data_IF_927304782146
#
_entry.id   IF_927304782146
#
_cell.length_a   1.000
_cell.length_b   1.000
_cell.length_c   1.000
_cell.angle_alpha   90.00
_cell.angle_beta   90.00
_cell.angle_gamma   90.00
#
_symmetry.space_group_name_H-M   'P 1'
#
loop_
_entity.id
_entity.type
_entity.pdbx_description
1 polymer ?
2 non-polymer ?
3 water ?
#
# COMPACT_ATOMS: atom_id res chain seq x y z
N UNK A 2 15.61 -21.13 -1.29
CA UNK A 2 15.27 -19.80 -1.85
C UNK A 2 15.00 -18.73 -0.74
N UNK A 4 13.46 -15.64 -3.56
CA UNK A 4 12.30 -15.65 -4.34
C UNK A 4 12.33 -14.55 -5.40
N UNK A 5 11.62 -14.71 -6.51
CA UNK A 5 12.06 -15.18 -7.77
C UNK A 5 11.23 -14.01 -8.40
N UNK A 6 11.92 -12.92 -8.73
CA UNK A 6 11.28 -11.71 -9.20
C UNK A 6 12.24 -11.16 -10.28
N UNK A 7 11.77 -10.23 -11.12
CA UNK A 7 12.66 -9.54 -12.07
C UNK A 7 13.70 -8.69 -11.31
N UNK A 8 14.82 -8.40 -11.94
CA UNK A 8 15.89 -7.54 -11.38
C UNK A 8 15.37 -6.13 -11.07
N UNK A 9 14.41 -5.68 -11.87
CA UNK A 9 13.69 -4.41 -11.69
C UNK A 9 12.99 -4.26 -10.31
N UNK A 10 12.70 -5.39 -9.63
CA UNK A 10 12.32 -5.44 -8.21
C UNK A 10 13.42 -5.24 -7.14
N UNK A 11 14.67 -5.07 -7.56
CA UNK A 11 15.73 -4.77 -6.59
C UNK A 11 15.60 -3.38 -5.96
N UNK A 12 15.67 -3.37 -4.63
CA UNK A 12 15.51 -2.16 -3.83
C UNK A 12 16.67 -2.07 -2.83
N UNK A 13 16.78 -0.91 -2.19
CA UNK A 13 17.50 -0.70 -0.98
C UNK A 13 16.39 -0.49 0.07
N UNK A 14 16.35 -1.35 1.08
CA UNK A 14 15.26 -1.37 1.97
C UNK A 14 15.87 -1.13 3.36
N UNK A 15 15.14 -0.40 4.22
CA UNK A 15 15.62 -0.14 5.57
C UNK A 15 15.54 -1.39 6.40
N UNK A 16 16.67 -1.81 6.97
CA UNK A 16 16.70 -2.94 7.85
C UNK A 16 16.41 -2.50 9.28
N UNK A 17 15.28 -3.01 9.78
CA UNK A 17 14.58 -2.53 10.98
C UNK A 17 15.17 -3.07 12.29
N UNK A 18 15.94 -4.17 12.15
CA UNK A 18 16.81 -4.74 13.19
C UNK A 18 18.04 -3.88 13.43
N UNK A 19 19.02 -4.41 14.17
CA UNK A 19 19.89 -3.50 14.95
C UNK A 19 21.41 -3.35 14.81
N UNK A 20 21.95 -3.42 13.57
CA UNK A 20 22.60 -2.18 13.05
C UNK A 20 21.59 -1.57 11.98
N UNK A 21 21.21 -0.28 12.09
CA UNK A 21 20.21 0.26 11.14
C UNK A 21 20.84 0.88 9.89
N UNK A 22 20.72 0.16 8.77
CA UNK A 22 21.20 0.63 7.49
C UNK A 22 20.17 0.22 6.45
N UNK A 23 20.20 0.85 5.27
CA UNK A 23 19.56 0.31 4.04
C UNK A 23 20.41 -0.74 3.36
N UNK A 24 19.80 -1.87 3.04
CA UNK A 24 20.54 -2.90 2.35
C UNK A 24 19.86 -3.29 1.05
N UNK A 25 20.60 -3.95 0.13
CA UNK A 25 19.98 -4.54 -1.10
C UNK A 25 18.89 -5.60 -0.76
N UNK A 26 17.76 -5.57 -1.45
CA UNK A 26 16.73 -6.55 -1.17
C UNK A 26 15.98 -6.67 -2.47
N UNK A 27 15.06 -7.62 -2.53
CA UNK A 27 14.07 -7.75 -3.58
C UNK A 27 12.66 -7.37 -3.05
N UNK A 28 12.00 -6.46 -3.75
CA UNK A 28 10.58 -6.18 -3.53
C UNK A 28 9.73 -7.42 -3.94
N UNK A 29 9.06 -8.01 -2.96
CA UNK A 29 8.41 -9.27 -3.08
C UNK A 29 6.89 -9.07 -3.42
N UNK A 30 6.25 -8.11 -2.74
CA UNK A 30 4.83 -7.91 -2.86
C UNK A 30 4.43 -6.65 -2.08
N UNK A 31 3.35 -5.95 -2.55
CA UNK A 31 2.68 -4.92 -1.76
C UNK A 31 1.93 -5.61 -0.60
N UNK A 32 1.80 -4.91 0.50
CA UNK A 32 1.11 -5.40 1.67
C UNK A 32 -0.01 -4.37 2.03
N UNK A 33 -1.22 -4.90 2.20
CA UNK A 33 -2.30 -4.18 2.85
C UNK A 33 -2.23 -4.48 4.37
N UNK A 34 -1.85 -3.50 5.16
CA UNK A 34 -1.93 -3.63 6.60
C UNK A 34 -3.32 -3.55 7.20
N UNK A 35 -3.73 -4.48 8.06
CA UNK A 35 -5.09 -4.46 8.64
C UNK A 35 -5.38 -3.29 9.57
N UNK A 36 -4.33 -2.57 9.89
CA UNK A 36 -4.23 -1.69 11.06
C UNK A 36 -3.73 -0.27 10.71
N UNK A 37 -3.12 -0.07 9.53
CA UNK A 37 -2.80 1.30 9.06
C UNK A 37 -3.15 1.49 7.59
N UNK A 38 -3.37 2.73 7.19
CA UNK A 38 -3.76 2.91 5.79
C UNK A 38 -2.62 3.02 4.79
N UNK A 39 -1.44 3.49 5.16
CA UNK A 39 -0.40 3.61 4.09
C UNK A 39 -0.09 2.27 3.43
N UNK A 40 0.19 2.28 2.15
CA UNK A 40 0.67 1.07 1.47
C UNK A 40 2.01 0.55 2.04
N UNK A 42 5.26 -2.77 2.02
CA UNK A 42 6.07 -3.62 1.10
C UNK A 42 6.76 -4.79 1.74
N UNK A 43 6.49 -5.97 1.20
CA UNK A 43 7.24 -7.06 1.67
C UNK A 43 8.52 -7.07 0.81
N UNK A 44 9.64 -7.20 1.51
CA UNK A 44 10.95 -7.12 0.92
C UNK A 44 11.74 -8.32 1.47
N UNK A 45 12.65 -8.85 0.64
CA UNK A 45 13.59 -9.93 1.03
C UNK A 45 15.10 -9.50 0.96
N UNK A 46 15.82 -9.61 2.06
CA UNK A 46 17.26 -9.31 2.06
C UNK A 46 18.02 -10.49 1.42
N UNK A 47 19.29 -10.28 1.18
CA UNK A 47 20.10 -11.21 0.36
C UNK A 47 20.44 -12.48 1.19
N UNK A 48 20.28 -12.41 2.53
CA UNK A 48 20.34 -13.64 3.35
C UNK A 48 18.96 -14.34 3.43
N UNK A 49 18.02 -13.98 2.57
CA UNK A 49 16.64 -14.46 2.57
C UNK A 49 15.72 -14.03 3.70
N UNK A 50 16.18 -13.27 4.66
CA UNK A 50 15.28 -12.62 5.63
C UNK A 50 14.25 -11.71 4.94
N UNK A 52 10.97 -8.92 5.33
CA UNK A 52 10.55 -7.84 6.19
C UNK A 52 9.48 -6.99 5.52
N UNK A 53 8.63 -6.35 6.29
CA UNK A 53 7.58 -5.45 5.77
C UNK A 53 7.89 -3.98 6.13
N UNK A 54 7.96 -3.07 5.17
CA UNK A 54 8.47 -1.72 5.46
C UNK A 54 7.49 -0.74 4.89
N UNK A 55 7.50 0.49 5.37
CA UNK A 55 6.66 1.48 4.71
C UNK A 55 7.33 2.13 3.50
N UNK A 56 6.59 3.05 2.85
CA UNK A 56 7.04 3.69 1.58
C UNK A 56 8.17 4.68 1.83
N UNK A 57 8.36 5.06 3.09
CA UNK A 57 9.50 5.83 3.53
C UNK A 57 10.75 4.97 3.85
N UNK A 58 10.68 3.68 3.66
CA UNK A 58 11.77 2.84 4.07
C UNK A 58 12.31 2.03 2.90
N UNK A 59 12.13 2.53 1.65
CA UNK A 59 12.44 1.75 0.49
C UNK A 59 12.72 2.65 -0.69
N UNK A 60 13.79 2.32 -1.42
CA UNK A 60 14.19 3.05 -2.64
C UNK A 60 14.44 2.03 -3.75
N UNK A 61 14.28 2.41 -5.01
CA UNK A 61 14.79 1.60 -6.12
C UNK A 61 16.33 1.41 -5.93
N UNK A 62 16.88 0.25 -6.23
CA UNK A 62 18.34 0.05 -6.10
C UNK A 62 18.95 0.59 -7.39
N UNK A 63 19.02 1.91 -7.52
CA UNK A 63 19.98 2.47 -8.41
C UNK A 63 20.76 3.64 -7.88
N UNK A 64 21.99 3.67 -8.34
CA UNK A 64 23.01 4.48 -7.74
C UNK A 64 23.36 5.49 -8.77
N UNK A 65 23.62 6.69 -8.30
CA UNK A 65 24.01 7.79 -9.14
C UNK A 65 25.37 8.24 -8.69
N UNK A 66 26.11 8.73 -9.66
CA UNK A 66 27.35 9.46 -9.40
C UNK A 66 27.22 10.46 -8.24
N UNK A 67 28.14 10.41 -7.28
CA UNK A 67 28.09 11.34 -6.14
C UNK A 67 27.29 10.79 -4.96
N UNK A 68 26.54 9.69 -5.09
CA UNK A 68 25.84 9.11 -3.94
C UNK A 68 26.92 8.72 -2.97
N UNK A 69 26.65 8.96 -1.69
CA UNK A 69 27.52 8.54 -0.61
C UNK A 69 27.00 7.20 -0.07
N UNK A 70 27.86 6.16 -0.12
CA UNK A 70 27.51 4.84 0.28
C UNK A 70 28.65 4.18 1.06
N UNK A 71 28.37 3.02 1.65
CA UNK A 71 29.46 2.18 2.16
C UNK A 71 29.48 0.88 1.44
N UNK A 72 30.53 0.10 1.67
CA UNK A 72 30.62 -1.25 1.11
C UNK A 72 31.17 -2.12 2.22
N UNK A 73 30.53 -3.26 2.34
CA UNK A 73 30.93 -4.41 3.13
C UNK A 73 32.46 -4.90 3.06
N UNK A 74 33.17 -4.63 1.99
CA UNK A 74 34.54 -4.94 1.82
C UNK A 74 35.52 -3.83 2.15
N UNK A 75 35.00 -2.62 2.45
CA UNK A 75 35.81 -1.46 2.81
C UNK A 75 35.47 -0.94 4.25
N UNK A 76 35.04 -1.80 5.16
CA UNK A 76 34.81 -1.35 6.53
C UNK A 76 33.69 -0.33 6.54
N UNK A 77 33.86 0.73 7.34
CA UNK A 77 32.84 1.77 7.55
C UNK A 77 33.19 3.06 6.77
N UNK A 78 34.17 2.98 5.89
CA UNK A 78 34.69 4.11 5.17
C UNK A 78 33.66 4.52 4.12
N UNK A 79 33.19 5.74 4.20
CA UNK A 79 32.23 6.25 3.27
C UNK A 79 32.88 6.58 1.93
N UNK A 80 32.20 6.29 0.82
CA UNK A 80 32.71 6.49 -0.53
C UNK A 80 31.68 7.21 -1.34
N UNK A 81 32.00 7.81 -2.47
CA UNK A 81 31.00 8.28 -3.39
C UNK A 81 30.99 7.34 -4.62
N UNK A 82 29.83 7.21 -5.23
CA UNK A 82 29.68 6.44 -6.35
C UNK A 82 30.28 7.14 -7.55
N UNK A 83 31.09 6.39 -8.27
CA UNK A 83 31.62 6.89 -9.52
C UNK A 83 30.77 6.38 -10.67
N UNK A 84 30.58 5.08 -10.83
CA UNK A 84 29.83 4.51 -11.97
C UNK A 84 29.42 3.09 -11.67
N UNK A 85 28.26 2.66 -12.09
CA UNK A 85 27.88 1.25 -11.97
C UNK A 85 27.92 0.67 -13.42
N UNK A 86 28.21 -0.62 -13.54
CA UNK A 86 28.25 -1.27 -14.80
C UNK A 86 27.95 -2.74 -14.65
N UNK A 87 27.66 -3.40 -15.79
CA UNK A 87 27.56 -4.85 -15.84
C UNK A 87 28.85 -5.55 -16.41
N UNK A 88 29.48 -6.38 -15.59
CA UNK A 88 30.76 -6.94 -15.93
C UNK A 88 30.65 -8.13 -16.87
N UNK A 89 29.45 -8.60 -17.13
CA UNK A 89 29.36 -9.86 -17.83
C UNK A 89 28.06 -9.99 -18.55
N UNK A 90 28.05 -10.92 -19.50
CA UNK A 90 26.83 -11.09 -20.24
C UNK A 90 26.06 -12.34 -19.82
N UNK A 91 26.68 -13.17 -18.95
CA UNK A 91 26.06 -14.34 -18.37
C UNK A 91 24.91 -13.96 -17.44
N UNK A 92 24.03 -14.95 -17.20
CA UNK A 92 22.90 -14.82 -16.27
C UNK A 92 23.49 -14.66 -14.88
N UNK A 93 23.02 -13.66 -14.14
CA UNK A 93 23.56 -13.48 -12.80
C UNK A 93 22.38 -13.67 -11.94
N UNK A 94 22.61 -14.05 -10.71
CA UNK A 94 21.58 -14.22 -9.73
C UNK A 94 21.04 -12.86 -9.20
N UNK A 95 19.82 -12.86 -8.70
CA UNK A 95 19.20 -11.66 -8.16
C UNK A 95 20.03 -10.91 -7.08
N UNK A 96 20.62 -11.64 -6.15
CA UNK A 96 21.42 -11.00 -5.10
C UNK A 96 22.70 -10.27 -5.65
N UNK A 97 23.09 -10.53 -6.90
CA UNK A 97 24.34 -9.99 -7.49
C UNK A 97 24.08 -8.66 -8.19
N UNK A 98 22.82 -8.32 -8.54
CA UNK A 98 22.50 -7.13 -9.36
C UNK A 98 21.67 -6.04 -8.64
N UNK A 99 21.57 -4.86 -9.23
CA UNK A 99 20.68 -3.81 -8.78
C UNK A 99 19.51 -3.72 -9.77
N UNK A 100 18.74 -2.63 -9.70
CA UNK A 100 17.51 -2.52 -10.45
C UNK A 100 17.73 -2.32 -11.95
N UNK A 101 18.96 -2.05 -12.35
CA UNK A 101 19.20 -1.92 -13.81
C UNK A 101 20.04 -3.11 -14.31
N UNK A 102 20.18 -4.12 -13.47
CA UNK A 102 20.93 -5.31 -13.87
C UNK A 102 22.46 -5.09 -13.90
N UNK A 103 22.95 -4.02 -13.26
CA UNK A 103 24.34 -3.93 -12.95
C UNK A 103 24.75 -4.81 -11.81
N UNK A 104 26.03 -4.98 -11.80
CA UNK A 104 26.76 -5.98 -11.13
C UNK A 104 27.88 -5.41 -10.27
N UNK A 106 30.22 -1.83 -8.95
CA UNK A 106 30.26 -0.39 -8.79
C UNK A 106 31.68 0.11 -8.50
N UNK A 107 32.04 1.22 -9.10
CA UNK A 107 33.24 1.94 -8.75
C UNK A 107 32.95 3.10 -7.72
N UNK A 108 33.69 3.06 -6.62
CA UNK A 108 33.58 3.90 -5.43
C UNK A 108 34.85 4.73 -5.25
N UNK A 109 34.73 5.99 -4.80
CA UNK A 109 35.86 6.90 -4.60
C UNK A 109 35.89 7.37 -3.17
N UNK A 110 37.10 7.48 -2.66
CA UNK A 110 37.31 8.06 -1.34
C UNK A 110 38.50 8.92 -1.50
N UNK A 111 38.18 10.17 -1.74
CA UNK A 111 39.10 11.09 -2.23
C UNK A 111 38.97 10.88 -3.73
N UNK A 112 40.15 10.74 -4.32
CA UNK A 112 40.27 10.38 -5.67
C UNK A 112 40.92 8.99 -5.80
N UNK A 113 40.82 8.19 -4.74
CA UNK A 113 41.21 6.83 -4.78
C UNK A 113 39.96 5.96 -5.07
N UNK A 114 39.98 5.30 -6.21
CA UNK A 114 38.86 4.50 -6.69
C UNK A 114 39.15 3.03 -6.46
N UNK A 115 38.06 2.31 -6.18
CA UNK A 115 38.04 0.88 -5.99
C UNK A 115 36.83 0.39 -6.70
N UNK A 116 36.94 -0.80 -7.30
CA UNK A 116 35.82 -1.45 -7.97
C UNK A 116 35.32 -2.57 -7.07
N UNK A 117 34.01 -2.64 -6.82
CA UNK A 117 33.47 -3.58 -5.84
C UNK A 117 32.13 -4.16 -6.38
N UNK A 118 31.73 -5.38 -5.95
CA UNK A 118 30.39 -5.85 -6.36
C UNK A 118 29.30 -4.98 -5.75
N UNK A 119 28.28 -4.66 -6.56
CA UNK A 119 27.13 -3.83 -6.19
C UNK A 119 26.39 -4.51 -4.96
N UNK A 120 26.42 -5.85 -4.85
CA UNK A 120 25.72 -6.56 -3.72
C UNK A 120 26.30 -6.26 -2.33
N UNK A 121 27.47 -5.64 -2.32
CA UNK A 121 28.28 -5.29 -1.12
C UNK A 121 27.86 -3.87 -0.56
N UNK A 122 27.11 -3.11 -1.34
CA UNK A 122 26.62 -1.81 -0.91
C UNK A 122 25.71 -1.85 0.29
N UNK A 123 25.87 -0.85 1.16
CA UNK A 123 24.85 -0.57 2.17
C UNK A 123 24.90 0.90 2.44
N UNK A 124 23.82 1.44 2.99
CA UNK A 124 23.64 2.89 2.99
C UNK A 124 23.11 3.40 4.30
N UNK A 125 23.74 4.45 4.82
CA UNK A 125 23.26 5.06 6.00
C UNK A 125 21.95 5.77 5.69
N UNK A 126 20.97 5.61 6.58
CA UNK A 126 19.76 6.43 6.42
C UNK A 126 20.03 7.96 6.19
N UNK A 127 21.03 8.59 6.86
CA UNK A 127 21.27 10.04 6.56
C UNK A 127 21.73 10.28 5.15
N UNK A 128 22.37 9.27 4.56
CA UNK A 128 22.78 9.41 3.18
C UNK A 128 21.66 9.16 2.22
N UNK A 129 20.77 8.25 2.58
CA UNK A 129 19.60 7.95 1.78
C UNK A 129 18.63 9.17 1.64
N UNK A 130 18.60 10.07 2.62
CA UNK A 130 17.67 11.21 2.53
C UNK A 130 18.01 12.13 1.37
N UNK A 131 19.22 11.99 0.86
CA UNK A 131 19.59 12.79 -0.30
C UNK A 131 19.56 12.07 -1.66
N UNK A 132 19.12 10.85 -1.70
CA UNK A 132 18.88 10.19 -2.95
C UNK A 132 17.64 10.79 -3.63
N UNK A 133 17.81 11.51 -4.72
CA UNK A 133 16.65 12.07 -5.41
C UNK A 133 16.34 11.16 -6.56
N UNK A 134 15.09 11.09 -7.02
CA UNK A 134 14.77 10.25 -8.17
C UNK A 134 14.89 8.74 -7.95
N UNK A 135 14.90 8.29 -6.68
CA UNK A 135 15.05 6.86 -6.34
C UNK A 135 13.85 6.14 -5.76
N UNK A 136 12.71 6.79 -5.77
CA UNK A 136 11.49 6.20 -5.29
C UNK A 136 11.08 5.09 -6.28
N UNK A 137 10.32 4.10 -5.79
CA UNK A 137 9.70 3.09 -6.64
C UNK A 137 8.90 3.74 -7.78
N UNK A 138 9.07 3.20 -8.97
CA UNK A 138 8.32 3.64 -10.11
C UNK A 138 7.04 2.82 -10.29
N UNK A 139 6.01 3.45 -10.87
CA UNK A 139 4.79 2.76 -11.31
C UNK A 139 5.02 1.44 -12.06
N UNK A 140 5.92 1.46 -13.05
CA UNK A 140 6.24 0.18 -13.76
C UNK A 140 6.64 -0.99 -12.84
N UNK A 141 7.26 -0.75 -11.67
CA UNK A 141 7.34 -1.79 -10.61
C UNK A 141 5.94 -2.11 -9.98
N UNK A 142 5.46 -3.36 -10.10
CA UNK A 142 3.90 -3.76 -9.98
C UNK A 142 3.43 -5.12 -10.81
N UNK A 143 2.99 -6.26 -10.20
CA UNK A 143 2.99 -6.66 -8.74
C UNK A 143 1.72 -7.18 -8.01
N UNK A 144 1.91 -8.30 -7.31
CA UNK A 144 0.80 -9.03 -6.68
C UNK A 144 0.76 -9.11 -5.15
N UNK A 146 0.44 -11.07 -1.64
CA UNK A 146 0.60 -12.47 -1.25
C UNK A 146 -0.83 -13.11 -1.12
N UNK A 147 -1.06 -14.29 -1.72
CA UNK A 147 -2.35 -15.05 -1.54
C UNK A 147 -2.44 -15.62 -0.11
N UNK A 148 -3.02 -14.84 0.76
CA UNK A 148 -2.98 -15.15 2.13
C UNK A 148 -3.79 -16.44 2.42
N UNK A 149 -3.10 -17.35 3.10
CA UNK A 149 -3.66 -18.59 3.62
C UNK A 149 -4.70 -18.50 4.78
N UNK A 150 -5.96 -18.79 4.47
CA UNK A 150 -7.11 -18.76 5.42
C UNK A 150 -7.65 -17.31 5.64
N UNK A 151 -6.89 -16.43 6.30
CA UNK A 151 -7.20 -15.02 6.28
C UNK A 151 -6.88 -14.33 4.93
N UNK B 5 -26.86 -12.95 10.47
CA UNK B 5 -25.83 -13.95 10.83
C UNK B 5 -26.01 -14.36 12.32
N UNK B 6 -25.04 -14.06 13.19
CA UNK B 6 -25.07 -14.57 14.58
C UNK B 6 -25.58 -13.62 15.67
N UNK B 7 -25.81 -14.18 16.83
CA UNK B 7 -26.00 -13.39 18.00
C UNK B 7 -24.65 -12.64 18.34
N UNK B 8 -24.77 -11.53 19.03
CA UNK B 8 -23.61 -10.87 19.64
C UNK B 8 -22.79 -11.85 20.50
N UNK B 9 -23.39 -12.96 20.93
CA UNK B 9 -22.71 -13.86 21.87
C UNK B 9 -21.59 -14.66 21.23
N UNK B 10 -21.63 -14.71 19.89
CA UNK B 10 -20.58 -15.31 19.06
C UNK B 10 -19.39 -14.38 18.74
N UNK B 11 -19.32 -13.16 19.27
CA UNK B 11 -18.25 -12.23 18.88
C UNK B 11 -17.04 -12.73 19.62
N UNK B 12 -15.95 -12.84 18.84
CA UNK B 12 -14.65 -13.31 19.32
C UNK B 12 -13.55 -12.34 18.96
N UNK B 13 -12.41 -12.57 19.57
CA UNK B 13 -11.16 -12.03 19.15
C UNK B 13 -10.40 -13.23 18.58
N UNK B 14 -9.96 -13.12 17.32
CA UNK B 14 -9.36 -14.23 16.59
C UNK B 14 -8.02 -13.83 15.96
N UNK B 15 -7.04 -14.72 16.03
CA UNK B 15 -5.77 -14.58 15.34
C UNK B 15 -5.96 -14.35 13.84
N UNK B 16 -5.34 -13.30 13.34
CA UNK B 16 -5.48 -12.95 11.96
C UNK B 16 -4.25 -13.40 11.24
N UNK B 17 -4.45 -14.18 10.19
CA UNK B 17 -3.32 -14.80 9.47
C UNK B 17 -2.65 -13.91 8.42
N UNK B 18 -3.24 -12.74 8.13
CA UNK B 18 -2.59 -11.72 7.29
C UNK B 18 -1.70 -10.81 8.11
N UNK B 19 -1.47 -9.61 7.62
CA UNK B 19 -0.56 -8.67 8.26
C UNK B 19 -1.28 -7.49 8.93
N UNK B 20 -0.90 -7.13 10.16
CA UNK B 20 -0.06 -7.89 11.09
C UNK B 20 -0.88 -8.96 11.85
N UNK B 21 -0.19 -10.00 12.29
CA UNK B 21 -0.88 -11.16 12.76
C UNK B 21 -1.22 -10.92 14.23
N UNK B 22 -2.20 -10.04 14.48
CA UNK B 22 -2.71 -9.81 15.82
C UNK B 22 -4.09 -10.48 15.97
N UNK B 23 -4.77 -10.20 17.09
CA UNK B 23 -6.15 -10.68 17.30
C UNK B 23 -7.10 -9.54 17.06
N UNK B 24 -8.14 -9.83 16.31
CA UNK B 24 -9.08 -8.83 15.86
C UNK B 24 -10.50 -9.32 16.17
N UNK B 25 -11.47 -8.39 16.24
CA UNK B 25 -12.86 -8.73 16.44
C UNK B 25 -13.34 -9.58 15.29
N UNK B 26 -14.09 -10.66 15.61
CA UNK B 26 -14.73 -11.51 14.58
C UNK B 26 -15.98 -12.13 15.11
N UNK B 27 -16.72 -12.80 14.23
CA UNK B 27 -17.92 -13.51 14.62
C UNK B 27 -17.64 -14.98 14.42
N UNK B 28 -17.97 -15.80 15.42
CA UNK B 28 -17.72 -17.23 15.33
C UNK B 28 -18.86 -17.73 14.51
N UNK B 29 -18.57 -18.09 13.28
CA UNK B 29 -19.60 -18.59 12.38
C UNK B 29 -19.99 -20.07 12.67
N UNK B 30 -19.01 -20.97 12.83
CA UNK B 30 -19.26 -22.41 13.06
C UNK B 30 -18.03 -23.15 13.59
N UNK B 31 -18.24 -24.05 14.57
CA UNK B 31 -17.12 -24.93 15.00
C UNK B 31 -16.82 -25.97 13.88
N UNK B 32 -15.58 -26.38 13.72
CA UNK B 32 -15.30 -27.42 12.75
C UNK B 32 -14.53 -28.61 13.35
N UNK B 33 -15.12 -29.76 13.14
CA UNK B 33 -14.75 -31.03 13.71
C UNK B 33 -14.06 -31.89 12.62
N UNK B 34 -12.91 -32.52 12.93
CA UNK B 34 -12.50 -33.90 12.44
C UNK B 34 -12.76 -34.40 10.96
N UNK B 35 -12.31 -35.58 10.53
CA UNK B 35 -11.37 -36.48 11.21
C UNK B 35 -9.96 -36.22 10.61
N UNK B 36 -9.87 -35.04 9.97
CA UNK B 36 -8.66 -34.45 9.35
C UNK B 36 -7.64 -34.10 10.44
N UNK B 37 -7.69 -34.88 11.54
CA UNK B 37 -7.35 -34.42 12.90
C UNK B 37 -8.06 -35.35 13.91
N UNK B 38 -8.17 -34.90 15.17
CA UNK B 38 -9.46 -35.06 15.87
C UNK B 38 -10.07 -33.69 16.33
N UNK B 39 -9.43 -33.00 17.26
CA UNK B 39 -9.41 -31.54 17.28
C UNK B 39 -10.67 -30.72 16.83
N UNK B 40 -10.98 -29.67 17.59
CA UNK B 40 -11.96 -28.68 17.13
C UNK B 40 -11.24 -27.42 16.55
N UNK B 42 -12.27 -23.46 14.43
CA UNK B 42 -13.40 -22.51 14.40
C UNK B 42 -13.38 -21.70 13.18
N UNK B 43 -14.54 -21.64 12.56
CA UNK B 43 -14.74 -20.76 11.43
C UNK B 43 -15.28 -19.42 11.96
N UNK B 44 -14.56 -18.39 11.53
CA UNK B 44 -14.48 -17.10 12.14
C UNK B 44 -14.66 -16.17 10.96
N UNK B 45 -15.42 -15.08 11.14
CA UNK B 45 -15.54 -14.06 10.11
C UNK B 45 -15.03 -12.67 10.65
N UNK B 46 -14.12 -11.99 9.96
CA UNK B 46 -13.58 -10.72 10.46
C UNK B 46 -14.47 -9.62 9.95
N UNK B 47 -14.27 -8.40 10.44
CA UNK B 47 -15.33 -7.36 10.36
C UNK B 47 -15.39 -6.80 8.95
N UNK B 48 -14.23 -6.85 8.35
CA UNK B 48 -14.14 -7.53 7.15
C UNK B 48 -12.97 -7.37 6.33
N UNK B 49 -12.23 -8.45 6.31
CA UNK B 49 -11.47 -8.82 5.19
C UNK B 49 -11.46 -10.41 5.05
N UNK B 50 -12.42 -11.18 5.63
CA UNK B 50 -12.22 -12.62 5.51
C UNK B 50 -13.02 -13.63 6.35
N UNK B 52 -12.31 -17.51 7.72
CA UNK B 52 -11.39 -17.48 8.81
C UNK B 52 -10.15 -18.27 9.06
N UNK B 53 -10.39 -19.63 8.95
CA UNK B 53 -10.40 -20.69 10.07
C UNK B 53 -9.22 -21.01 11.01
N UNK B 54 -9.54 -21.20 12.26
CA UNK B 54 -8.58 -20.89 13.28
C UNK B 54 -8.55 -22.02 14.34
N UNK B 55 -7.43 -22.09 15.03
CA UNK B 55 -7.18 -23.03 16.09
C UNK B 55 -7.93 -22.77 17.36
N UNK B 56 -8.06 -23.81 18.17
CA UNK B 56 -8.48 -23.70 19.55
C UNK B 56 -7.62 -22.73 20.37
N UNK B 57 -6.33 -22.69 20.06
CA UNK B 57 -5.33 -21.79 20.65
C UNK B 57 -5.35 -20.36 20.05
N UNK B 58 -6.26 -20.06 19.14
CA UNK B 58 -6.18 -18.83 18.37
C UNK B 58 -7.46 -18.01 18.45
N UNK B 59 -8.13 -18.10 19.59
CA UNK B 59 -9.47 -17.55 19.68
C UNK B 59 -9.88 -17.33 21.13
N UNK B 60 -10.55 -16.22 21.37
CA UNK B 60 -11.08 -15.89 22.68
C UNK B 60 -12.46 -15.30 22.49
N UNK B 61 -13.29 -15.42 23.50
CA UNK B 61 -14.53 -14.69 23.53
C UNK B 61 -14.23 -13.23 23.64
N UNK B 62 -14.93 -12.44 22.82
CA UNK B 62 -14.78 -10.96 22.83
C UNK B 62 -15.43 -10.24 24.05
N UNK B 63 -14.75 -10.29 25.17
CA UNK B 63 -15.14 -9.38 26.22
C UNK B 63 -13.96 -8.88 27.04
N UNK B 64 -13.85 -7.58 27.12
CA UNK B 64 -12.69 -7.00 27.72
C UNK B 64 -13.01 -6.80 29.20
N UNK B 65 -11.96 -6.89 30.02
CA UNK B 65 -12.06 -6.80 31.49
C UNK B 65 -11.06 -5.76 31.98
N UNK B 66 -11.31 -5.12 33.12
CA UNK B 66 -10.36 -4.14 33.69
C UNK B 66 -8.98 -4.76 33.69
N UNK B 67 -7.93 -4.04 33.33
CA UNK B 67 -6.57 -4.67 33.27
C UNK B 67 -6.00 -5.24 31.92
N UNK B 68 -6.85 -5.86 31.08
CA UNK B 68 -6.46 -6.19 29.68
C UNK B 68 -5.64 -5.08 29.02
N UNK B 69 -4.53 -5.45 28.40
CA UNK B 69 -3.74 -4.58 27.52
C UNK B 69 -4.13 -4.82 26.05
N UNK B 70 -4.52 -3.73 25.35
CA UNK B 70 -5.07 -3.75 24.00
C UNK B 70 -4.58 -2.53 23.22
N UNK B 71 -4.94 -2.48 21.95
CA UNK B 71 -4.60 -1.36 21.14
C UNK B 71 -5.85 -1.00 20.39
N UNK B 72 -5.85 0.15 19.76
CA UNK B 72 -7.03 0.62 19.03
C UNK B 72 -6.58 1.28 17.75
N UNK B 73 -7.31 1.10 16.66
CA UNK B 73 -6.89 1.77 15.40
C UNK B 73 -7.06 3.30 15.49
N UNK B 74 -7.79 3.79 16.48
CA UNK B 74 -7.94 5.21 16.74
C UNK B 74 -6.74 5.83 17.44
N UNK B 75 -5.89 5.02 18.06
CA UNK B 75 -4.96 5.52 19.06
C UNK B 75 -3.45 5.24 18.79
N UNK B 76 -3.01 5.24 17.54
CA UNK B 76 -1.68 4.79 17.22
C UNK B 76 -1.34 3.34 17.64
N UNK B 77 -0.07 3.11 17.93
CA UNK B 77 0.41 1.79 18.20
C UNK B 77 0.73 1.67 19.71
N UNK B 78 0.23 2.64 20.46
CA UNK B 78 0.42 2.68 21.89
C UNK B 78 -0.59 1.76 22.57
N UNK B 79 -0.08 0.79 23.32
CA UNK B 79 -0.86 -0.06 24.18
C UNK B 79 -1.48 0.75 25.31
N UNK B 80 -2.68 0.33 25.74
CA UNK B 80 -3.53 1.06 26.63
C UNK B 80 -4.13 -0.02 27.40
N UNK B 81 -4.57 0.28 28.63
CA UNK B 81 -5.15 -0.65 29.55
C UNK B 81 -6.63 -0.37 29.60
N UNK B 82 -7.38 -1.45 29.69
CA UNK B 82 -8.82 -1.39 29.70
C UNK B 82 -9.29 -0.96 31.07
N UNK B 83 -10.09 0.11 31.11
CA UNK B 83 -10.86 0.53 32.28
C UNK B 83 -12.25 -0.18 32.32
N UNK B 84 -13.17 0.09 31.40
CA UNK B 84 -14.37 -0.75 31.27
C UNK B 84 -15.00 -0.66 29.90
N UNK B 85 -16.00 -1.49 29.67
CA UNK B 85 -16.76 -1.42 28.45
C UNK B 85 -18.16 -0.96 28.82
N UNK B 86 -18.91 -0.31 27.94
CA UNK B 86 -20.29 0.01 28.28
C UNK B 86 -21.06 0.08 26.95
N UNK B 87 -22.38 0.28 27.04
CA UNK B 87 -23.24 0.39 25.89
C UNK B 87 -23.69 1.84 25.77
N UNK B 88 -23.51 2.46 24.61
CA UNK B 88 -23.75 3.88 24.47
C UNK B 88 -25.08 4.29 23.89
N UNK B 89 -25.91 3.31 23.54
CA UNK B 89 -27.12 3.61 22.84
C UNK B 89 -28.08 2.45 22.98
N UNK B 90 -29.35 2.78 23.07
CA UNK B 90 -30.37 1.75 23.04
C UNK B 90 -30.85 1.42 21.62
N UNK B 91 -30.31 2.13 20.62
CA UNK B 91 -30.56 1.78 19.23
C UNK B 91 -29.94 0.45 18.88
N UNK B 92 -30.49 -0.21 17.88
CA UNK B 92 -29.94 -1.47 17.39
C UNK B 92 -28.65 -1.29 16.55
N UNK B 93 -27.57 -1.92 16.97
CA UNK B 93 -26.25 -1.76 16.34
C UNK B 93 -25.91 -2.98 15.47
N UNK B 94 -25.04 -2.81 14.48
CA UNK B 94 -24.67 -4.01 13.79
C UNK B 94 -23.76 -4.84 14.68
N UNK B 95 -23.80 -6.10 14.36
CA UNK B 95 -22.93 -7.08 14.92
C UNK B 95 -21.46 -6.67 15.03
N UNK B 96 -20.99 -5.97 14.03
CA UNK B 96 -19.63 -5.54 13.89
C UNK B 96 -19.26 -4.43 14.88
N UNK B 97 -20.26 -3.72 15.41
CA UNK B 97 -20.02 -2.59 16.40
C UNK B 97 -19.88 -3.05 17.84
N UNK B 98 -20.12 -4.34 18.07
CA UNK B 98 -20.53 -4.90 19.38
C UNK B 98 -19.55 -6.05 19.83
N UNK B 99 -19.30 -6.24 21.12
CA UNK B 99 -18.62 -7.41 21.65
C UNK B 99 -19.62 -8.47 22.20
N UNK B 100 -19.13 -9.39 23.04
CA UNK B 100 -19.93 -10.54 23.43
C UNK B 100 -20.92 -10.56 24.61
N UNK B 101 -20.90 -9.70 25.61
CA UNK B 101 -21.71 -8.57 25.95
C UNK B 101 -22.68 -7.67 25.22
N UNK B 102 -22.51 -7.45 23.93
CA UNK B 102 -23.33 -6.48 23.26
C UNK B 102 -22.95 -5.07 23.71
N UNK B 103 -21.79 -4.92 24.35
CA UNK B 103 -21.23 -3.56 24.55
C UNK B 103 -20.58 -3.01 23.27
N UNK B 104 -20.74 -1.73 23.00
CA UNK B 104 -20.06 -1.09 21.86
C UNK B 104 -19.05 -0.20 22.60
N UNK B 106 -15.37 1.16 24.54
CA UNK B 106 -14.47 0.77 25.62
C UNK B 106 -13.64 1.97 26.12
N UNK B 107 -13.51 2.09 27.45
CA UNK B 107 -12.60 3.09 28.05
C UNK B 107 -11.18 2.54 28.22
N UNK B 108 -10.20 3.27 27.68
CA UNK B 108 -8.77 2.86 27.67
C UNK B 108 -7.86 3.88 28.37
N UNK B 109 -7.06 3.40 29.32
CA UNK B 109 -6.27 4.32 30.14
C UNK B 109 -4.93 4.77 29.50
N UNK B 110 -3.83 4.07 29.52
CA UNK B 110 -2.58 4.88 29.32
C UNK B 110 -2.31 6.21 30.13
N UNK B 111 -1.67 6.07 31.29
CA UNK B 111 -1.15 7.21 32.06
C UNK B 111 -2.09 8.39 32.23
N UNK B 112 -3.17 8.15 32.95
CA UNK B 112 -4.20 9.17 33.27
C UNK B 112 -5.11 9.89 32.20
N UNK B 113 -4.72 9.98 30.92
CA UNK B 113 -5.76 10.20 29.88
C UNK B 113 -6.62 8.94 29.78
N UNK B 114 -7.93 9.03 29.95
CA UNK B 114 -8.83 7.95 29.60
C UNK B 114 -9.64 8.37 28.39
N UNK B 115 -9.35 7.69 27.27
CA UNK B 115 -10.04 7.84 25.97
C UNK B 115 -11.02 6.70 25.69
N UNK B 116 -12.19 7.07 25.17
CA UNK B 116 -13.23 6.09 24.91
C UNK B 116 -13.30 5.83 23.44
N UNK B 117 -13.17 4.55 23.05
CA UNK B 117 -13.19 4.19 21.63
C UNK B 117 -14.29 3.17 21.31
N UNK B 118 -14.73 3.17 20.03
CA UNK B 118 -15.68 2.13 19.63
C UNK B 118 -14.96 0.82 19.74
N UNK B 119 -15.63 -0.12 20.39
CA UNK B 119 -15.17 -1.49 20.61
C UNK B 119 -14.62 -2.18 19.31
N UNK B 120 -15.20 -1.88 18.15
CA UNK B 120 -14.69 -2.46 16.87
C UNK B 120 -13.29 -2.02 16.37
N UNK B 121 -12.64 -1.09 17.09
CA UNK B 121 -11.35 -0.55 16.65
C UNK B 121 -10.28 -1.26 17.42
N UNK B 122 -10.68 -2.18 18.29
CA UNK B 122 -9.79 -2.89 19.17
C UNK B 122 -8.97 -4.00 18.42
N UNK B 123 -7.72 -4.17 18.81
CA UNK B 123 -6.91 -5.34 18.43
C UNK B 123 -5.94 -5.61 19.54
N UNK B 124 -5.46 -6.82 19.64
CA UNK B 124 -4.67 -7.24 20.79
C UNK B 124 -3.47 -8.01 20.26
N UNK B 125 -2.28 -7.57 20.64
CA UNK B 125 -1.08 -8.35 20.44
C UNK B 125 -1.20 -9.78 21.04
N UNK B 126 -0.59 -10.79 20.36
CA UNK B 126 -0.60 -12.15 20.88
C UNK B 126 0.01 -12.28 22.30
N UNK B 127 1.13 -11.61 22.56
CA UNK B 127 1.71 -11.55 23.90
C UNK B 127 0.70 -11.06 24.95
N UNK B 128 -0.10 -10.03 24.64
CA UNK B 128 -1.07 -9.52 25.60
C UNK B 128 -2.29 -10.35 25.78
N UNK B 129 -2.70 -11.05 24.74
CA UNK B 129 -3.84 -11.94 24.83
C UNK B 129 -3.47 -13.22 25.58
N UNK B 130 -2.18 -13.57 25.59
CA UNK B 130 -1.71 -14.74 26.37
C UNK B 130 -1.98 -14.56 27.89
N UNK B 131 -1.96 -13.31 28.37
CA UNK B 131 -2.26 -12.94 29.74
C UNK B 131 -3.77 -12.68 30.05
N UNK B 132 -4.67 -12.92 29.08
CA UNK B 132 -6.14 -12.89 29.32
C UNK B 132 -6.68 -14.11 30.08
N UNK B 133 -7.29 -13.97 31.27
CA UNK B 133 -7.86 -15.16 31.98
C UNK B 133 -9.38 -15.56 31.88
N UNK B 134 -10.31 -14.62 31.84
CA UNK B 134 -11.71 -15.11 31.88
C UNK B 134 -12.35 -15.71 30.62
N UNK B 135 -11.58 -15.85 29.54
CA UNK B 135 -12.12 -15.63 28.15
C UNK B 135 -12.04 -16.75 27.09
N UNK B 136 -11.69 -17.95 27.53
CA UNK B 136 -11.68 -19.14 26.68
C UNK B 136 -13.06 -19.61 26.19
N UNK B 137 -13.07 -20.25 25.00
CA UNK B 137 -14.32 -20.72 24.37
C UNK B 137 -15.15 -21.85 25.03
N UNK B 138 -16.46 -21.57 25.17
CA UNK B 138 -17.60 -22.48 25.56
C UNK B 138 -18.66 -21.59 26.29
N UNK B 139 -19.98 -21.78 26.17
CA UNK B 139 -20.76 -22.73 25.34
C UNK B 139 -20.83 -24.24 25.80
N UNK B 140 -21.72 -25.10 25.25
CA UNK B 140 -22.56 -25.00 24.02
C UNK B 140 -23.34 -23.72 23.56
N UNK B 141 -22.90 -23.16 22.40
CA UNK B 141 -23.71 -22.40 21.37
C UNK B 141 -24.99 -21.68 21.89
N UNK B 142 -25.86 -21.06 21.04
CA UNK B 142 -25.65 -20.19 19.82
C UNK B 142 -25.72 -20.74 18.38
N UNK B 143 -24.75 -20.42 17.52
CA UNK B 143 -24.35 -21.32 16.41
C UNK B 143 -22.79 -21.48 16.45
N UNK B 144 -22.22 -21.00 17.57
CA UNK B 144 -20.88 -21.25 18.11
C UNK B 144 -20.62 -22.73 17.90
N UNK C 7 -6.23 18.65 -3.94
CA UNK C 7 -5.17 17.70 -4.31
C UNK C 7 -4.23 18.21 -5.36
N UNK C 8 -4.91 18.66 -6.50
CA UNK C 8 -4.66 18.55 -8.02
C UNK C 8 -3.73 17.52 -8.56
N UNK C 9 -2.69 17.22 -7.78
CA UNK C 9 -1.75 16.17 -8.17
C UNK C 9 -2.41 14.78 -8.26
N UNK C 10 -3.67 14.68 -7.80
CA UNK C 10 -4.37 13.40 -7.83
C UNK C 10 -5.25 13.12 -9.05
N UNK C 11 -5.33 14.10 -9.97
CA UNK C 11 -5.98 13.99 -11.28
C UNK C 11 -5.33 13.01 -12.23
N UNK C 12 -6.20 12.13 -12.76
CA UNK C 12 -5.74 11.05 -13.59
C UNK C 12 -6.67 10.97 -14.75
N UNK C 13 -6.25 10.29 -15.79
CA UNK C 13 -7.11 9.80 -16.87
C UNK C 13 -7.36 8.30 -16.58
N UNK C 14 -8.63 7.91 -16.35
CA UNK C 14 -8.96 6.54 -15.96
C UNK C 14 -9.86 5.88 -16.97
N UNK C 15 -9.66 4.61 -17.28
CA UNK C 15 -10.54 3.90 -18.24
C UNK C 15 -11.97 3.69 -17.71
N UNK C 16 -12.98 4.02 -18.50
CA UNK C 16 -14.40 3.78 -18.11
C UNK C 16 -14.85 2.42 -18.69
N UNK C 17 -15.27 1.51 -17.82
CA UNK C 17 -15.59 0.15 -18.24
C UNK C 17 -16.93 0.15 -18.98
N UNK C 18 -17.90 0.89 -18.47
CA UNK C 18 -19.13 1.17 -19.20
C UNK C 18 -18.97 1.78 -20.61
N UNK C 19 -20.10 2.07 -21.21
CA UNK C 19 -20.22 2.52 -22.57
C UNK C 19 -20.36 4.07 -22.57
N UNK C 20 -19.68 4.80 -23.46
CA UNK C 20 -18.60 4.28 -24.34
C UNK C 20 -17.30 4.25 -23.55
N UNK C 21 -16.37 3.42 -23.98
CA UNK C 21 -15.23 3.06 -23.17
C UNK C 21 -14.00 3.82 -23.59
N UNK C 22 -13.71 4.91 -22.88
CA UNK C 22 -12.60 5.78 -23.19
C UNK C 22 -12.03 6.04 -21.82
N UNK C 23 -10.90 6.76 -21.83
CA UNK C 23 -10.35 7.35 -20.64
C UNK C 23 -10.91 8.73 -20.46
N UNK C 24 -11.28 9.00 -19.21
CA UNK C 24 -11.81 10.22 -18.81
C UNK C 24 -11.04 10.72 -17.57
N UNK C 25 -11.08 12.06 -17.34
CA UNK C 25 -10.57 12.76 -16.19
C UNK C 25 -11.20 12.19 -14.95
N UNK C 26 -10.44 12.03 -13.89
CA UNK C 26 -10.97 11.45 -12.67
C UNK C 26 -10.05 11.95 -11.61
N UNK C 27 -10.48 11.83 -10.37
CA UNK C 27 -9.55 12.08 -9.23
C UNK C 27 -9.14 10.76 -8.59
N UNK C 28 -7.86 10.50 -8.41
CA UNK C 28 -7.46 9.25 -7.75
C UNK C 28 -7.87 9.28 -6.29
N UNK C 29 -8.69 8.33 -5.86
CA UNK C 29 -9.18 8.35 -4.47
C UNK C 29 -8.31 7.44 -3.53
N UNK C 30 -7.97 6.21 -3.91
CA UNK C 30 -7.23 5.31 -2.98
C UNK C 30 -6.79 4.09 -3.76
N UNK C 31 -5.66 3.42 -3.38
CA UNK C 31 -5.24 2.11 -3.93
C UNK C 31 -6.11 0.80 -3.85
N UNK C 32 -6.92 0.50 -2.87
CA UNK C 32 -7.70 -0.81 -3.01
C UNK C 32 -6.95 -2.17 -3.17
N UNK C 33 -7.09 -2.99 -2.12
CA UNK C 33 -6.81 -4.41 -2.15
C UNK C 33 -8.14 -5.16 -2.50
N UNK C 34 -8.19 -5.77 -3.68
CA UNK C 34 -9.40 -6.33 -4.22
C UNK C 34 -9.58 -7.78 -3.78
N UNK C 35 -10.81 -8.13 -3.37
CA UNK C 35 -11.19 -9.53 -3.01
C UNK C 35 -11.11 -10.53 -4.19
N UNK C 36 -11.38 -10.09 -5.41
CA UNK C 36 -11.35 -11.09 -6.46
C UNK C 36 -10.05 -11.14 -7.31
N UNK C 37 -9.27 -10.05 -7.32
CA UNK C 37 -7.91 -10.06 -7.91
C UNK C 37 -6.76 -9.72 -6.91
N UNK C 38 -5.54 -10.08 -7.31
CA UNK C 38 -4.36 -9.97 -6.45
C UNK C 38 -3.52 -8.77 -6.89
N UNK C 39 -3.84 -8.26 -8.07
CA UNK C 39 -3.27 -7.01 -8.57
C UNK C 39 -3.73 -5.81 -7.69
N UNK C 40 -2.88 -4.80 -7.58
CA UNK C 40 -3.28 -3.58 -6.95
C UNK C 40 -4.25 -2.82 -7.87
N UNK C 42 -7.23 0.71 -8.35
CA UNK C 42 -7.26 2.12 -8.04
C UNK C 42 -8.67 2.59 -8.00
N UNK C 43 -9.11 3.08 -6.85
CA UNK C 43 -10.41 3.74 -6.75
C UNK C 43 -10.26 5.20 -7.28
N UNK C 44 -11.00 5.51 -8.34
CA UNK C 44 -11.09 6.85 -8.90
C UNK C 44 -12.55 7.34 -8.86
N UNK C 45 -12.70 8.63 -8.67
CA UNK C 45 -13.98 9.24 -8.84
C UNK C 45 -14.02 10.08 -10.14
N UNK C 46 -14.79 9.61 -11.12
CA UNK C 46 -15.07 10.35 -12.35
C UNK C 46 -15.80 11.68 -12.09
N UNK C 47 -15.61 12.62 -12.99
CA UNK C 47 -16.20 13.97 -12.85
C UNK C 47 -17.76 14.00 -12.83
N UNK C 48 -18.45 13.07 -13.48
CA UNK C 48 -19.91 12.88 -13.13
C UNK C 48 -20.14 12.31 -11.74
N UNK C 49 -19.06 12.02 -11.00
CA UNK C 49 -19.07 11.76 -9.55
C UNK C 49 -19.36 10.29 -9.28
N UNK C 50 -19.48 9.52 -10.35
CA UNK C 50 -19.48 8.09 -10.19
C UNK C 50 -18.07 7.48 -9.95
N UNK C 52 -15.28 4.29 -9.37
CA UNK C 52 -14.93 3.12 -10.15
C UNK C 52 -13.52 2.67 -9.75
N UNK C 53 -13.20 1.39 -9.79
CA UNK C 53 -11.81 0.94 -9.59
C UNK C 53 -11.72 -0.06 -10.67
N UNK C 54 -10.81 -0.25 -11.63
CA UNK C 54 -9.57 0.29 -12.18
C UNK C 54 -8.29 -0.45 -11.93
N UNK C 55 -7.81 -1.20 -12.89
CA UNK C 55 -6.47 -1.78 -12.79
C UNK C 55 -5.33 -0.86 -13.21
N UNK C 56 -4.10 -1.33 -13.12
CA UNK C 56 -2.96 -0.44 -13.26
C UNK C 56 -2.63 -0.25 -14.67
N UNK C 57 -3.28 -1.06 -15.48
CA UNK C 57 -3.29 -0.84 -16.92
C UNK C 57 -4.35 0.15 -17.41
N UNK C 58 -5.11 0.75 -16.51
CA UNK C 58 -6.28 1.53 -16.83
C UNK C 58 -6.25 2.93 -16.22
N UNK C 59 -5.07 3.49 -16.01
CA UNK C 59 -4.87 4.71 -15.27
C UNK C 59 -3.53 5.40 -15.57
N UNK C 60 -3.61 6.69 -15.87
CA UNK C 60 -2.49 7.55 -16.17
C UNK C 60 -2.58 8.84 -15.32
N UNK C 61 -1.45 9.50 -15.10
CA UNK C 61 -1.48 10.87 -14.63
C UNK C 61 -2.12 11.77 -15.72
N UNK C 62 -2.92 12.74 -15.29
CA UNK C 62 -3.68 13.55 -16.21
C UNK C 62 -2.78 14.76 -16.60
N UNK C 63 -1.94 14.52 -17.61
CA UNK C 63 -1.34 15.60 -18.28
C UNK C 63 -1.00 15.26 -19.72
N UNK C 64 -1.14 16.29 -20.55
CA UNK C 64 -1.07 16.18 -21.99
C UNK C 64 0.20 16.78 -22.53
N UNK C 65 0.71 16.20 -23.63
CA UNK C 65 1.89 16.73 -24.32
C UNK C 65 1.48 17.01 -25.77
N UNK C 66 2.02 18.06 -26.34
CA UNK C 66 1.86 18.40 -27.73
C UNK C 66 1.95 17.12 -28.60
N UNK C 67 1.01 16.92 -29.53
CA UNK C 67 1.05 15.69 -30.33
C UNK C 67 0.14 14.58 -29.85
N UNK C 68 -0.24 14.54 -28.57
CA UNK C 68 -1.16 13.52 -28.08
C UNK C 68 -2.42 13.58 -28.93
N UNK C 69 -2.96 12.41 -29.28
CA UNK C 69 -4.25 12.24 -29.98
C UNK C 69 -5.42 12.09 -28.99
N UNK C 70 -6.22 13.14 -28.83
CA UNK C 70 -7.28 13.17 -27.81
C UNK C 70 -8.59 13.72 -28.37
N UNK C 71 -9.68 13.51 -27.65
CA UNK C 71 -10.91 14.06 -28.07
C UNK C 71 -11.44 15.05 -27.02
N UNK C 72 -12.44 15.83 -27.47
CA UNK C 72 -13.20 16.66 -26.60
C UNK C 72 -14.69 16.40 -26.77
N UNK C 73 -15.36 16.30 -25.67
CA UNK C 73 -16.83 16.21 -25.53
C UNK C 73 -17.56 17.38 -26.29
N UNK C 74 -16.88 18.53 -26.37
CA UNK C 74 -17.30 19.70 -27.13
C UNK C 74 -17.12 19.56 -28.62
N UNK C 75 -16.30 18.62 -29.10
CA UNK C 75 -16.02 18.57 -30.55
C UNK C 75 -16.55 17.31 -31.13
N UNK C 76 -16.59 17.21 -32.45
CA UNK C 76 -17.00 15.98 -33.12
C UNK C 76 -15.91 14.92 -33.08
N UNK C 77 -16.17 13.72 -33.57
CA UNK C 77 -15.15 12.67 -33.52
C UNK C 77 -14.26 12.60 -34.77
N UNK C 78 -13.63 13.69 -35.15
CA UNK C 78 -12.59 13.67 -36.19
C UNK C 78 -11.31 13.76 -35.40
N UNK C 79 -10.18 13.60 -36.06
CA UNK C 79 -8.89 13.55 -35.37
C UNK C 79 -8.55 14.90 -34.72
N UNK C 80 -8.14 14.88 -33.44
CA UNK C 80 -7.54 16.09 -32.85
C UNK C 80 -6.22 15.84 -32.14
N UNK C 81 -5.30 16.81 -32.21
CA UNK C 81 -4.05 16.65 -31.48
C UNK C 81 -3.76 17.87 -30.59
N UNK C 82 -3.14 17.57 -29.47
CA UNK C 82 -2.86 18.59 -28.47
C UNK C 82 -1.77 19.53 -29.03
N UNK C 83 -2.03 20.84 -28.95
CA UNK C 83 -1.09 21.93 -29.27
C UNK C 83 -0.46 22.43 -27.96
N UNK C 84 -1.28 22.85 -27.00
CA UNK C 84 -0.75 23.20 -25.70
C UNK C 84 -1.83 23.28 -24.66
N UNK C 85 -1.39 23.22 -23.41
CA UNK C 85 -2.26 23.31 -22.27
C UNK C 85 -1.81 24.50 -21.46
N UNK C 86 -2.71 24.99 -20.62
CA UNK C 86 -2.39 26.23 -19.96
C UNK C 86 -3.50 26.56 -19.02
N UNK C 87 -3.24 27.61 -18.27
CA UNK C 87 -4.15 28.12 -17.34
C UNK C 87 -4.80 29.41 -17.93
N UNK C 88 -6.13 29.49 -17.95
CA UNK C 88 -6.86 30.55 -18.60
C UNK C 88 -7.25 31.66 -17.65
N UNK C 89 -6.96 31.49 -16.35
CA UNK C 89 -7.37 32.44 -15.33
C UNK C 89 -6.45 32.20 -14.12
N UNK C 90 -6.19 33.26 -13.38
CA UNK C 90 -5.61 33.14 -12.05
C UNK C 90 -6.60 32.90 -10.95
N UNK C 91 -7.87 32.90 -11.26
CA UNK C 91 -8.90 32.65 -10.29
C UNK C 91 -8.79 31.23 -9.78
N UNK C 92 -9.35 30.97 -8.62
CA UNK C 92 -9.13 29.71 -7.97
C UNK C 92 -10.19 28.72 -8.44
N UNK C 93 -9.76 27.74 -9.23
CA UNK C 93 -10.66 26.76 -9.87
C UNK C 93 -10.95 25.49 -9.10
N UNK C 94 -12.07 24.86 -9.37
CA UNK C 94 -12.44 23.60 -8.77
C UNK C 94 -11.50 22.53 -9.23
N UNK C 95 -11.40 21.48 -8.41
CA UNK C 95 -10.57 20.39 -8.71
C UNK C 95 -10.90 19.78 -10.08
N UNK C 96 -12.19 19.69 -10.40
CA UNK C 96 -12.60 18.97 -11.59
C UNK C 96 -12.39 19.80 -12.89
N UNK C 97 -11.93 21.03 -12.73
CA UNK C 97 -11.61 21.89 -13.86
C UNK C 97 -10.18 21.72 -14.28
N UNK C 98 -9.30 21.06 -13.48
CA UNK C 98 -7.84 21.10 -13.73
C UNK C 98 -7.19 19.74 -14.10
N UNK C 99 -5.98 19.75 -14.68
CA UNK C 99 -5.25 18.51 -14.86
C UNK C 99 -4.24 18.35 -13.70
N UNK C 100 -3.28 17.45 -13.84
CA UNK C 100 -2.44 17.14 -12.71
C UNK C 100 -1.40 18.22 -12.58
N UNK C 101 -1.32 19.13 -13.58
CA UNK C 101 -0.40 20.25 -13.50
C UNK C 101 -1.16 21.55 -13.19
N UNK C 102 -2.44 21.44 -12.88
CA UNK C 102 -3.25 22.64 -12.52
C UNK C 102 -3.58 23.52 -13.76
N UNK C 103 -3.45 22.98 -14.95
CA UNK C 103 -3.92 23.63 -16.15
C UNK C 103 -5.44 23.40 -16.32
N UNK C 104 -6.18 24.38 -16.85
CA UNK C 104 -7.59 24.14 -17.10
C UNK C 104 -8.00 24.18 -18.60
N UNK C 106 -7.01 23.61 -22.96
CA UNK C 106 -6.15 23.03 -23.96
C UNK C 106 -6.54 23.56 -25.33
N UNK C 107 -5.53 23.78 -26.17
CA UNK C 107 -5.73 23.99 -27.61
C UNK C 107 -5.56 22.72 -28.41
N UNK C 108 -6.57 22.35 -29.18
CA UNK C 108 -6.54 21.15 -30.05
C UNK C 108 -6.53 21.57 -31.52
N UNK C 109 -5.85 20.78 -32.36
CA UNK C 109 -5.81 21.08 -33.75
C UNK C 109 -6.35 19.92 -34.52
N UNK C 110 -6.98 20.26 -35.66
CA UNK C 110 -7.29 19.35 -36.73
C UNK C 110 -6.94 20.05 -38.04
N UNK C 111 -5.92 19.61 -38.75
CA UNK C 111 -5.43 20.32 -39.93
C UNK C 111 -5.00 21.71 -39.50
N UNK C 112 -5.47 22.71 -40.25
CA UNK C 112 -5.17 24.11 -39.97
C UNK C 112 -6.22 24.80 -39.08
N UNK C 113 -7.14 24.03 -38.51
CA UNK C 113 -8.09 24.55 -37.53
C UNK C 113 -7.67 24.25 -36.06
N UNK C 114 -7.62 25.28 -35.22
CA UNK C 114 -7.32 25.15 -33.82
C UNK C 114 -8.54 25.63 -33.01
N UNK C 115 -8.71 25.11 -31.81
CA UNK C 115 -9.85 25.45 -30.98
C UNK C 115 -9.45 25.25 -29.53
N UNK C 116 -9.85 26.17 -28.65
CA UNK C 116 -9.68 26.02 -27.22
C UNK C 116 -10.82 25.20 -26.56
N UNK C 117 -10.49 24.16 -25.79
CA UNK C 117 -11.55 23.52 -25.02
C UNK C 117 -11.11 23.40 -23.56
N UNK C 118 -12.06 23.39 -22.61
CA UNK C 118 -11.65 23.14 -21.22
C UNK C 118 -11.01 21.75 -21.10
N UNK C 119 -9.98 21.62 -20.33
CA UNK C 119 -9.19 20.39 -20.29
C UNK C 119 -10.09 19.26 -19.66
N UNK C 120 -11.02 19.63 -18.78
CA UNK C 120 -11.97 18.65 -18.22
C UNK C 120 -12.88 17.87 -19.23
N UNK C 121 -12.84 18.34 -20.47
CA UNK C 121 -13.76 18.00 -21.51
C UNK C 121 -13.15 16.94 -22.41
N UNK C 122 -11.85 16.74 -22.19
CA UNK C 122 -11.00 15.78 -22.89
C UNK C 122 -11.32 14.31 -22.61
N UNK C 123 -11.14 13.48 -23.63
CA UNK C 123 -11.19 12.06 -23.39
C UNK C 123 -10.33 11.38 -24.42
N UNK C 124 -9.94 10.14 -24.14
CA UNK C 124 -8.86 9.53 -24.92
C UNK C 124 -9.20 8.08 -25.21
N UNK C 125 -9.06 7.70 -26.48
CA UNK C 125 -9.15 6.30 -26.91
C UNK C 125 -7.97 5.49 -26.34
N UNK C 126 -8.26 4.28 -25.80
CA UNK C 126 -7.19 3.41 -25.30
C UNK C 126 -6.03 3.30 -26.27
N UNK C 127 -6.30 3.17 -27.58
CA UNK C 127 -5.17 3.03 -28.54
C UNK C 127 -4.19 4.19 -28.47
N UNK C 128 -4.71 5.41 -28.29
CA UNK C 128 -3.86 6.59 -28.23
C UNK C 128 -3.26 6.76 -26.81
N UNK C 129 -3.98 6.26 -25.81
CA UNK C 129 -3.42 6.24 -24.47
C UNK C 129 -2.15 5.36 -24.38
N UNK C 130 -2.16 4.24 -25.10
CA UNK C 130 -0.97 3.37 -25.21
C UNK C 130 0.28 4.06 -25.76
N UNK C 131 0.11 5.07 -26.63
CA UNK C 131 1.23 5.92 -27.10
C UNK C 131 1.80 6.94 -26.09
N UNK C 132 1.03 7.28 -25.06
CA UNK C 132 1.50 8.28 -24.09
C UNK C 132 2.78 7.77 -23.40
N UNK C 133 3.87 8.54 -23.51
CA UNK C 133 5.12 8.28 -22.77
C UNK C 133 5.21 9.21 -21.61
N UNK C 134 5.64 8.67 -20.46
CA UNK C 134 5.83 9.50 -19.28
C UNK C 134 4.55 9.93 -18.54
N UNK C 135 3.40 9.28 -18.72
CA UNK C 135 2.27 9.70 -17.84
C UNK C 135 1.67 8.64 -16.89
N UNK C 136 2.53 7.78 -16.38
CA UNK C 136 2.26 6.94 -15.22
C UNK C 136 2.13 7.78 -14.00
N UNK C 137 1.36 7.26 -13.08
CA UNK C 137 1.31 7.76 -11.74
C UNK C 137 2.69 8.04 -11.14
N UNK C 138 2.74 9.19 -10.48
CA UNK C 138 3.41 9.40 -9.15
C UNK C 138 4.51 10.37 -9.26
N UNK C 139 5.85 10.05 -9.00
CA UNK C 139 6.49 9.27 -7.80
C UNK C 139 5.84 9.50 -6.42
N UNK C 140 5.42 10.76 -6.24
CA UNK C 140 4.80 11.28 -5.06
C UNK C 140 3.44 10.70 -4.80
N UNK C 141 2.67 10.55 -5.86
CA UNK C 141 1.38 9.96 -5.78
C UNK C 141 1.51 8.54 -5.18
N UNK C 142 2.57 7.85 -5.61
CA UNK C 142 2.81 6.48 -5.16
C UNK C 142 3.22 6.43 -3.69
N UNK C 143 4.23 7.26 -3.36
CA UNK C 143 4.84 7.29 -2.05
C UNK C 143 3.73 7.56 -1.06
N UNK C 144 2.79 8.44 -1.43
CA UNK C 144 1.82 9.05 -0.48
C UNK C 144 0.59 8.19 -0.21
N UNK C 146 -2.00 4.63 0.60
CA UNK C 146 -3.22 5.15 1.23
C UNK C 146 -4.62 4.48 1.05
N UNK C 147 -4.82 3.31 1.65
CA UNK C 147 -6.10 2.59 1.54
C UNK C 147 -7.23 3.23 2.36
N UNK C 148 -8.44 2.67 2.16
CA UNK C 148 -9.69 2.85 2.94
C UNK C 148 -10.85 3.29 1.99
#
# INVERSE_FOLDING_TARGET
>A
GHXSRRSFKNRVLAFFKGYPSFYYPATLVAPVHSAVTSSIXYKVQFDDATXSTVNSNQIKRFFLKKGDVVQSTRLGKIKHTVVKTFRSTNEQLSLIAVDALNNDXVILAHGEIEVTVPISTIYVAPVNIRRFQGRDLSFSTLKDXKFEETSFL
>B
GHXSRRSFKNRVLAFFKGYPSFYYPATLVAPVHSAVTSSIXYKVQFDDATXSTVNSNQIKRFFLKKGDVVQSTRLGKIKHTVVKTFRSTNEQLSLIAVDALNNDXVILAHGEIEVTVPISTIYVAPVNIRRFQGRDLSFSTLKDXKFEETSFL
>C
GHXSRRSFKNRVLAFFKGYPSFYYPATLVAPVHSAVTSSIXYKVQFDDATXSTVNSNQIKRFFLKKGDVVQSTRLGKIKHTVVKTFRSTNEQLSLIAVDALNNDXVILAHGEIEVTVPISTIYVAPVNIRRFQGRDLSFSTLKDXKFEETSFL
#
